data_IF_595074952273
#
_entry.id   IF_595074952273
#
_cell.length_a   1.000
_cell.length_b   1.000
_cell.length_c   1.000
_cell.angle_alpha   90.00
_cell.angle_beta   90.00
_cell.angle_gamma   90.00
#
_symmetry.space_group_name_H-M   'P 1'
#
loop_
_entity.id
_entity.type
_entity.pdbx_description
1 polymer ?
#
# COMPACT_ATOMS: atom_id res chain seq x y z
N UNK A 1 17.16 -6.83 -10.81
CA UNK A 1 16.88 -5.91 -11.30
C UNK A 1 15.29 -6.72 -10.65
N UNK A 2 14.86 -5.66 -9.46
CA UNK A 2 13.40 -6.11 -9.07
C UNK A 2 12.77 -5.39 -10.22
N UNK A 3 11.72 -6.88 -10.72
CA UNK A 3 10.67 -6.17 -11.46
C UNK A 3 9.05 -5.61 -10.38
N UNK A 4 9.61 -4.26 -10.63
CA UNK A 4 8.78 -3.11 -10.44
C UNK A 4 7.55 -2.93 -10.52
N UNK A 5 6.63 -4.22 -11.02
CA UNK A 5 5.18 -4.57 -10.77
C UNK A 5 4.61 -4.07 -10.56
N UNK A 6 4.67 -2.77 -10.46
CA UNK A 6 3.41 -1.69 -9.75
C UNK A 6 3.30 -0.54 -10.68
N UNK A 7 2.04 -0.32 -10.19
CA UNK A 7 1.75 0.96 -10.94
C UNK A 7 0.68 1.71 -9.59
N UNK A 8 1.19 2.90 -10.08
CA UNK A 8 0.88 4.55 -9.16
C UNK A 8 -0.66 4.29 -8.93
N UNK A 9 -1.18 4.64 -7.76
CA UNK A 9 -2.63 4.90 -8.04
C UNK A 9 -3.04 5.97 -7.07
N UNK A 10 -3.86 6.79 -6.71
CA UNK A 10 -4.13 7.74 -5.70
C UNK A 10 -4.90 7.25 -4.58
N UNK A 11 -4.83 8.19 -3.62
CA UNK A 11 -5.23 8.01 -2.00
C UNK A 11 -7.05 7.14 -2.52
N UNK A 12 -8.01 8.47 -3.06
CA UNK A 12 -9.21 7.49 -3.21
C UNK A 12 -9.30 6.02 -3.66
N UNK A 13 -8.29 5.42 -4.84
CA UNK A 13 -7.94 3.96 -4.90
C UNK A 13 -7.76 3.49 -4.10
N UNK A 14 -6.80 3.59 -2.94
CA UNK A 14 -6.09 3.03 -2.13
C UNK A 14 -7.05 2.76 -0.75
N UNK A 15 -8.28 4.24 -0.80
CA UNK A 15 -9.07 3.96 0.03
C UNK A 15 -10.05 3.00 0.28
N UNK A 16 -11.06 2.91 -1.12
CA UNK A 16 -11.77 2.54 -1.76
C UNK A 16 -11.78 0.76 -1.02
N UNK A 17 -10.45 0.24 -1.04
CA UNK A 17 -10.45 -1.22 -0.98
C UNK A 17 -9.38 -1.28 0.84
N UNK A 18 -9.33 -0.54 0.93
CA UNK A 18 -8.45 -0.65 2.54
C UNK A 18 -10.28 -0.33 3.32
N UNK A 19 -10.98 0.54 3.23
CA UNK A 19 -12.38 0.59 3.85
C UNK A 19 -13.16 -0.96 3.78
N UNK A 20 -13.06 -2.05 2.67
CA UNK A 20 -13.36 -3.63 2.36
C UNK A 20 -12.53 -4.31 2.81
N UNK A 21 -11.38 -3.92 3.66
CA UNK A 21 -10.11 -5.01 4.21
C UNK A 21 -11.48 -6.05 5.01
N UNK A 22 -10.68 -7.26 5.38
CA UNK A 22 -10.87 -7.77 6.45
C UNK A 22 -10.17 -7.88 7.46
N UNK A 23 -9.90 -8.40 8.66
CA UNK A 23 -9.54 -8.34 9.62
C UNK A 23 -8.15 -9.20 9.54
N UNK A 24 -6.92 -8.37 9.57
CA UNK A 24 -5.96 -8.96 8.90
C UNK A 24 -5.46 -8.95 7.66
N UNK A 25 -6.16 -8.22 6.67
CA UNK A 25 -5.81 -8.03 5.51
C UNK A 25 -5.36 -6.73 5.08
N UNK A 26 -5.67 -5.80 6.26
CA UNK A 26 -4.97 -4.50 6.14
C UNK A 26 -3.67 -4.48 7.49
N UNK A 27 -2.43 -4.04 6.85
CA UNK A 27 -1.54 -4.34 7.85
C UNK A 27 -0.83 -3.10 7.87
N UNK A 28 -0.31 -2.68 9.08
CA UNK A 28 0.72 -1.42 9.46
C UNK A 28 2.11 -1.35 9.83
N UNK A 29 3.14 -0.84 9.48
CA UNK A 29 4.29 -1.18 9.65
C UNK A 29 4.90 0.32 10.03
N UNK A 30 5.47 0.68 11.02
CA UNK A 30 6.11 1.73 11.18
C UNK A 30 7.69 1.87 10.28
N UNK A 31 7.69 2.50 9.72
CA UNK A 31 9.43 2.55 8.80
C UNK A 31 9.82 4.45 9.19
N UNK A 32 10.98 4.73 8.33
CA UNK A 32 12.07 5.73 9.17
C UNK A 32 11.11 6.97 8.80
N UNK A 33 10.30 7.13 7.92
CA UNK A 33 9.44 8.33 7.26
C UNK A 33 8.06 8.61 7.51
N UNK A 34 7.76 7.25 8.59
CA UNK A 34 6.45 7.76 8.74
C UNK A 34 5.52 6.19 9.01
N UNK A 35 4.48 5.50 8.66
CA UNK A 35 3.12 4.57 8.91
C UNK A 35 3.22 4.01 7.11
N UNK A 36 3.61 2.74 7.25
CA UNK A 36 3.34 2.21 5.85
C UNK A 36 2.12 1.31 5.87
N UNK A 37 0.95 1.32 5.42
CA UNK A 37 0.05 0.37 4.72
C UNK A 37 -0.15 -0.15 3.73
N UNK A 38 -0.15 -1.46 4.45
CA UNK A 38 -0.05 -2.76 3.27
C UNK A 38 -1.49 -3.19 3.02
N UNK A 39 -1.95 -3.82 2.42
CA UNK A 39 -2.98 -4.67 2.02
C UNK A 39 -2.46 -5.90 1.45
N UNK A 40 -3.47 -7.09 1.84
CA UNK A 40 -2.94 -8.61 1.35
C UNK A 40 -3.74 -9.12 1.04
N UNK A 41 -4.48 -9.50 0.37
CA UNK A 41 -5.57 -10.59 -0.05
C UNK A 41 -4.65 -11.64 -0.55
N UNK A 42 -5.32 -13.02 0.17
CA UNK A 42 -4.96 -14.21 -0.57
C UNK A 42 -3.28 -14.66 0.12
N UNK A 43 -2.68 -13.94 1.31
CA UNK A 43 -1.26 -14.00 0.48
C UNK A 43 -0.16 -12.98 -0.13
N UNK A 44 -1.31 -12.46 -1.00
CA UNK A 44 -0.87 -11.70 -1.73
C UNK A 44 -0.95 -9.83 -1.44
N UNK A 45 0.26 -9.59 -1.80
CA UNK A 45 0.55 -7.82 -1.71
C UNK A 45 -0.18 -7.11 -3.01
N UNK A 46 -1.67 -6.95 -2.51
CA UNK A 46 -2.14 -5.96 -3.30
C UNK A 46 -2.08 -4.36 -3.63
N UNK A 47 -2.10 -3.95 -2.92
CA UNK A 47 -1.89 -2.08 -2.65
C UNK A 47 -0.61 -2.13 -1.06
N UNK A 48 -0.34 -0.57 -1.72
CA UNK A 48 0.68 0.17 -0.06
C UNK A 48 0.31 0.96 -0.39
N UNK A 49 0.96 2.13 0.49
CA UNK A 49 0.88 3.59 0.77
C UNK A 49 2.48 3.65 2.09
N UNK A 50 3.37 4.59 1.43
CA UNK A 50 3.90 4.63 2.44
C UNK A 50 4.69 6.69 1.96
N UNK A 51 5.23 6.72 3.58
CA UNK A 51 5.57 8.01 3.62
C UNK A 51 7.09 7.92 2.43
N UNK A 52 7.54 8.66 1.94
CA UNK A 52 8.29 9.28 1.51
C UNK A 52 9.45 10.35 2.69
N UNK A 53 10.69 10.40 1.75
CA UNK A 53 11.68 11.13 2.58
C UNK A 53 11.32 12.69 2.88
N UNK A 54 10.65 13.21 2.08
CA UNK A 54 9.82 14.67 1.73
C UNK A 54 8.49 15.19 2.59
N UNK A 55 7.66 13.78 3.14
CA UNK A 55 6.81 13.58 4.16
C UNK A 55 5.71 13.47 3.38
N UNK A 56 5.63 12.62 1.69
CA UNK A 56 4.67 12.60 1.24
C UNK A 56 4.57 11.42 0.71
N UNK A 57 3.19 10.91 1.15
CA UNK A 57 2.44 9.83 1.08
C UNK A 57 2.33 9.39 -0.40
N UNK A 58 3.04 8.03 -1.25
CA UNK A 58 3.09 7.58 -1.97
C UNK A 58 2.30 6.33 -1.93
N UNK A 59 1.17 6.10 -3.26
CA UNK A 59 0.35 4.27 -2.92
C UNK A 59 0.56 3.84 -4.39
N UNK A 60 0.56 3.06 -4.00
CA UNK A 60 0.62 1.92 -5.15
C UNK A 60 0.23 -0.08 -5.17
N UNK A 61 -0.54 -0.18 -6.72
CA UNK A 61 -1.40 -1.29 -6.90
C UNK A 61 -0.01 -2.11 -7.28
N UNK A 62 -0.42 -3.45 -6.93
CA UNK A 62 0.62 -4.58 -7.50
C UNK A 62 -0.08 -5.98 -8.13
N UNK A 63 -1.01 -5.58 -8.72
CA UNK A 63 -1.50 -6.12 -9.54
C UNK A 63 -1.78 -5.73 -10.91
N UNK A 64 -0.55 -6.47 -11.34
CA UNK A 64 -0.61 -6.53 -12.78
C UNK A 64 -1.44 -7.09 -14.01
#
# INVERSE_FOLDING_TARGET
>A
MTNNNRSPITEAQFDSVAMKTQAGQLKQRNREYGVEFSIWINHTLVMSSDVDKEGVRQYWCYLS
#
